data_IF_392073712362
#
_entry.id   IF_392073712362
#
_cell.length_a   1.000
_cell.length_b   1.000
_cell.length_c   1.000
_cell.angle_alpha   90.00
_cell.angle_beta   90.00
_cell.angle_gamma   90.00
#
_symmetry.space_group_name_H-M   'P 1'
#
loop_
_entity.id
_entity.type
_entity.pdbx_description
1 polymer ?
#
# COMPACT_ATOMS: atom_id res chain seq x y z
N UNK A 1 5.65 20.06 1.36
CA UNK A 1 4.87 19.22 0.23
C UNK A 1 5.75 18.34 -0.40
N UNK A 2 5.22 16.61 -0.56
CA UNK A 2 6.32 15.83 -0.85
C UNK A 2 6.08 16.01 -2.06
N UNK A 3 7.40 15.64 -2.88
CA UNK A 3 7.62 15.60 -4.31
C UNK A 3 8.80 14.37 -4.53
N UNK A 4 8.38 13.54 -4.90
CA UNK A 4 8.42 11.92 -5.29
C UNK A 4 9.69 11.87 -6.46
N UNK A 5 10.17 12.96 -7.12
CA UNK A 5 10.28 13.07 -8.93
C UNK A 5 11.83 12.65 -8.60
N UNK A 6 12.84 12.86 -7.54
CA UNK A 6 13.66 12.30 -7.40
C UNK A 6 14.65 11.20 -6.37
N UNK A 7 13.70 10.48 -6.02
CA UNK A 7 13.84 9.40 -4.66
C UNK A 7 13.20 8.33 -5.48
N UNK A 8 13.45 7.11 -5.59
CA UNK A 8 13.49 6.20 -6.00
C UNK A 8 12.91 4.89 -4.51
N UNK A 9 11.91 5.53 -3.64
CA UNK A 9 11.60 4.95 -2.57
C UNK A 9 11.38 3.26 -2.58
N UNK A 10 12.40 2.59 -1.64
CA UNK A 10 11.54 1.31 -1.02
C UNK A 10 9.84 0.70 -1.35
N UNK A 11 10.00 -0.03 -1.84
CA UNK A 11 8.38 -0.74 -2.50
C UNK A 11 7.43 -0.76 -0.77
N UNK A 12 7.83 -0.68 0.26
CA UNK A 12 7.77 -0.54 1.37
C UNK A 12 6.96 1.01 1.90
N UNK A 13 7.60 1.64 1.29
CA UNK A 13 7.21 3.45 1.34
C UNK A 13 5.85 3.82 0.79
N UNK A 14 6.05 2.92 -0.77
CA UNK A 14 4.98 3.05 -1.88
C UNK A 14 3.83 2.36 -1.41
N UNK A 15 4.05 1.29 -0.68
CA UNK A 15 2.83 0.57 -0.04
C UNK A 15 1.67 1.20 1.02
N UNK A 16 2.96 1.56 1.90
CA UNK A 16 2.11 2.74 3.11
C UNK A 16 1.67 4.06 2.16
N UNK A 17 2.03 4.99 1.43
CA UNK A 17 2.12 5.62 0.71
C UNK A 17 0.52 5.63 0.06
N UNK A 18 0.61 4.46 -0.68
CA UNK A 18 -1.11 3.77 -1.51
C UNK A 18 -1.90 4.18 -0.49
N UNK A 19 -1.41 2.93 0.47
CA UNK A 19 -2.40 2.93 1.64
C UNK A 19 -3.31 3.70 2.13
N UNK A 20 -2.22 5.03 2.47
CA UNK A 20 -2.68 6.10 2.89
C UNK A 20 -3.64 6.95 2.36
N UNK A 21 -3.13 7.33 0.86
CA UNK A 21 -4.10 8.11 -0.61
C UNK A 21 -5.57 6.78 -0.15
N UNK A 22 -5.72 6.12 -0.51
CA UNK A 22 -6.21 5.01 -0.41
C UNK A 22 -7.51 5.12 0.34
N UNK A 23 -7.10 5.30 1.88
CA UNK A 23 -8.10 4.95 2.74
C UNK A 23 -8.68 6.52 3.00
N UNK A 24 -7.89 7.58 2.54
CA UNK A 24 -8.62 8.69 3.19
C UNK A 24 -9.71 9.21 1.71
N UNK A 25 -9.41 8.88 0.63
CA UNK A 25 -9.99 9.36 -0.39
C UNK A 25 -11.37 7.99 0.08
N UNK A 26 -10.94 6.57 0.06
CA UNK A 26 -12.30 6.12 0.05
C UNK A 26 -13.43 6.26 1.34
N UNK A 27 -12.82 7.07 2.38
CA UNK A 27 -13.65 7.34 3.29
C UNK A 27 -14.30 8.73 3.10
N UNK A 28 -14.41 9.83 2.72
CA UNK A 28 -14.72 11.12 2.37
C UNK A 28 -15.48 11.05 0.96
N UNK A 29 -15.50 9.92 0.15
CA UNK A 29 -15.62 10.01 -1.31
C UNK A 29 -17.14 8.54 -1.14
N UNK A 30 -17.79 8.63 -2.30
CA UNK A 30 -18.85 7.91 -2.44
C UNK A 30 -19.61 7.79 -3.83
N UNK A 31 -20.17 6.33 -3.91
CA UNK A 31 -20.77 7.49 -5.60
C UNK A 31 -21.28 8.47 -6.09
N UNK A 32 -21.91 8.76 -5.25
CA UNK A 32 -22.91 9.96 -4.96
C UNK A 32 -22.44 11.38 -4.91
N UNK A 33 -21.69 11.06 -3.72
CA UNK A 33 -20.12 12.31 -3.42
C UNK A 33 -18.89 11.89 -4.00
N UNK A 34 -18.87 12.55 -5.56
CA UNK A 34 -17.64 11.80 -6.44
C UNK A 34 -16.39 12.76 -5.88
N UNK A 35 -15.51 11.99 -5.93
CA UNK A 35 -14.04 12.81 -5.90
C UNK A 35 -13.78 13.33 -6.74
N UNK A 36 -13.99 14.70 -7.37
CA UNK A 36 -13.48 15.78 -8.63
C UNK A 36 -12.63 16.41 -8.11
N UNK A 37 -11.58 16.45 -8.88
CA UNK A 37 -10.40 17.24 -9.16
C UNK A 37 -10.61 18.79 -8.33
N UNK A 38 -11.29 19.47 -8.35
CA UNK A 38 -11.49 20.82 -7.79
C UNK A 38 -11.57 20.23 -6.25
N UNK A 39 -11.86 19.20 -5.97
CA UNK A 39 -11.86 18.96 -4.46
C UNK A 39 -10.85 18.00 -3.95
N UNK A 40 -10.23 17.76 -4.88
CA UNK A 40 -9.42 16.38 -4.40
C UNK A 40 -7.01 16.98 -4.10
N UNK A 41 -7.86 17.98 -5.31
CA UNK A 41 -6.84 19.01 -5.13
C UNK A 41 -6.23 19.98 -3.92
N UNK A 42 -6.63 20.41 -3.43
CA UNK A 42 -6.63 20.54 -1.86
C UNK A 42 -6.88 19.75 -0.55
N UNK A 43 -6.48 18.73 -0.77
CA UNK A 43 -6.93 17.81 0.30
C UNK A 43 -5.93 17.21 0.63
N UNK A 44 -5.39 17.14 2.01
CA UNK A 44 -3.73 16.61 2.68
C UNK A 44 -4.22 15.51 3.42
N UNK A 45 -2.85 14.63 3.32
CA UNK A 45 -2.84 13.29 3.99
C UNK A 45 -1.86 13.67 5.01
N UNK A 46 -2.38 12.73 6.23
CA UNK A 46 -0.89 13.02 7.11
C UNK A 46 0.03 12.10 6.77
N UNK A 47 1.09 12.12 7.00
CA UNK A 47 1.92 11.28 7.42
C UNK A 47 2.69 11.02 8.40
N UNK A 48 3.36 10.10 8.58
CA UNK A 48 4.62 10.10 9.88
C UNK A 48 5.61 10.77 10.03
N UNK A 49 5.91 12.05 10.90
CA UNK A 49 6.97 12.61 10.48
C UNK A 49 7.97 12.97 11.52
N UNK A 50 9.12 13.35 11.42
CA UNK A 50 10.65 12.92 11.87
C UNK A 50 11.04 14.26 11.95
N UNK A 51 10.78 15.76 12.73
CA UNK A 51 11.53 16.93 12.53
C UNK A 51 11.12 17.62 11.62
N UNK A 52 9.92 17.37 11.09
CA UNK A 52 8.87 18.25 10.61
C UNK A 52 9.36 17.60 8.93
N UNK A 53 9.86 16.59 8.74
CA UNK A 53 10.60 15.99 7.28
C UNK A 53 9.53 14.81 7.32
N UNK A 54 9.10 13.72 6.25
CA UNK A 54 8.86 12.63 5.99
C UNK A 54 9.44 11.14 7.18
N UNK A 55 9.02 10.62 7.95
CA UNK A 55 9.43 9.50 9.14
C UNK A 55 9.44 8.45 7.80
N UNK A 56 10.05 7.96 7.13
CA UNK A 56 10.00 7.25 6.03
C UNK A 56 10.60 5.31 7.27
N UNK A 57 10.99 5.26 8.27
CA UNK A 57 11.56 4.21 8.71
C UNK A 57 10.34 4.00 9.56
N UNK A 58 9.83 4.56 10.02
CA UNK A 58 8.58 4.28 10.63
C UNK A 58 7.52 3.54 9.76
N UNK A 59 7.11 4.64 8.62
CA UNK A 59 6.30 3.98 7.54
C UNK A 59 6.55 2.13 7.07
N UNK A 60 8.22 2.05 7.06
CA UNK A 60 8.57 0.69 6.47
C UNK A 60 8.52 0.25 7.71
N UNK A 61 8.60 0.15 8.87
CA UNK A 61 8.14 -0.79 10.49
C UNK A 61 6.94 -1.32 10.49
N UNK A 62 5.99 -0.11 10.18
CA UNK A 62 4.93 -0.38 10.12
C UNK A 62 4.26 -1.21 9.24
N UNK A 63 4.69 -0.91 8.24
CA UNK A 63 4.15 -2.20 6.98
C UNK A 63 4.65 -3.17 7.09
N UNK A 64 5.86 -3.38 7.08
CA UNK A 64 7.03 -5.01 6.70
C UNK A 64 5.90 -6.00 7.72
N UNK A 65 5.57 -5.92 8.69
CA UNK A 65 5.06 -6.89 9.90
C UNK A 65 4.12 -7.25 8.85
N UNK A 66 3.13 -6.60 8.24
CA UNK A 66 1.93 -6.61 7.81
C UNK A 66 1.85 -7.72 6.45
N UNK A 67 2.78 -7.25 5.61
CA UNK A 67 3.52 -7.63 4.36
C UNK A 67 3.86 -9.22 4.58
N UNK A 68 4.96 -9.27 5.49
CA UNK A 68 5.07 -10.43 5.82
C UNK A 68 4.27 -11.31 6.32
N UNK A 69 3.22 -11.07 7.37
CA UNK A 69 2.13 -12.24 7.58
C UNK A 69 1.29 -12.40 6.58
N UNK A 70 1.14 -11.31 5.49
CA UNK A 70 0.17 -11.96 4.07
C UNK A 70 0.69 -12.98 3.55
N UNK A 71 1.78 -12.33 3.26
CA UNK A 71 3.06 -13.67 2.88
C UNK A 71 2.67 -15.32 3.10
N UNK A 72 2.97 -14.95 4.41
CA UNK A 72 2.47 -16.11 5.55
C UNK A 72 1.35 -17.45 5.40
N UNK A 73 0.19 -16.29 5.40
CA UNK A 73 -0.96 -17.00 4.91
C UNK A 73 -0.95 -17.30 4.03
N UNK A 74 -0.87 -16.52 2.80
CA UNK A 74 -1.17 -16.92 1.58
C UNK A 74 -0.36 -18.51 1.29
N UNK A 75 1.13 -18.29 1.64
CA UNK A 75 2.07 -19.63 1.33
C UNK A 75 1.27 -21.37 2.08
N UNK A 76 0.87 -20.86 3.61
CA UNK A 76 -0.24 -21.87 4.43
C UNK A 76 -1.15 -22.63 3.54
N UNK A 77 -2.17 -21.25 3.38
CA UNK A 77 -3.07 -21.41 2.62
C UNK A 77 -2.83 -22.58 1.46
N UNK A 78 -1.87 -22.29 0.38
CA UNK A 78 -2.02 -22.74 -0.79
C UNK A 78 -1.35 -23.85 -0.38
N UNK A 79 -0.36 -24.03 0.71
CA UNK A 79 0.43 -25.71 0.88
C UNK A 79 -1.14 -26.57 1.75
N UNK A 80 -2.03 -25.67 1.91
CA UNK A 80 -3.16 -26.47 2.82
C UNK A 80 -4.02 -26.99 1.57
N UNK A 81 -4.10 -26.18 0.73
CA UNK A 81 -5.07 -27.31 -0.60
C UNK A 81 -3.82 -27.44 -2.03
N UNK A 82 -3.17 -27.62 -1.44
CA UNK A 82 -1.84 -28.19 -2.51
C UNK A 82 -2.02 -27.39 -3.81
N UNK A 83 -2.02 -26.06 -3.74
CA UNK A 83 -1.97 -25.14 -4.90
C UNK A 83 -3.37 -24.65 -5.34
N UNK A 84 -4.58 -25.27 -5.14
CA UNK A 84 -5.59 -24.72 -5.45
C UNK A 84 -6.27 -23.67 -5.33
N UNK A 85 -5.53 -23.24 -4.16
CA UNK A 85 -5.76 -21.33 -3.35
C UNK A 85 -4.65 -20.87 -3.86
N UNK A 86 -4.34 -19.93 -4.58
CA UNK A 86 -3.18 -18.56 -4.63
C UNK A 86 -4.54 -17.34 -4.11
N UNK A 87 -4.11 -16.69 -2.63
CA UNK A 87 -4.81 -15.79 -2.47
C UNK A 87 -4.23 -14.27 -3.75
N UNK A 88 -3.20 -14.43 -4.36
CA UNK A 88 -2.45 -13.37 -4.81
C UNK A 88 -2.98 -13.57 -6.11
N UNK A 89 -4.06 -14.71 -6.80
CA UNK A 89 -4.35 -14.60 -8.08
C UNK A 89 -5.72 -14.21 -8.16
N UNK A 90 -6.50 -14.13 -6.84
CA UNK A 90 -7.52 -13.31 -6.90
C UNK A 90 -7.40 -11.77 -7.17
N UNK A 91 -8.33 -10.81 -8.01
CA UNK A 91 -8.51 -9.89 -8.53
C UNK A 91 -7.94 -8.39 -7.40
N UNK A 92 -8.49 -9.07 -6.19
CA UNK A 92 -8.45 -7.90 -4.78
C UNK A 92 -7.24 -8.21 -4.51
N UNK A 93 -6.81 -8.86 -4.80
CA UNK A 93 -4.66 -9.25 -4.08
C UNK A 93 -3.72 -8.87 -5.40
N UNK A 94 -4.24 -8.50 -6.97
CA UNK A 94 -3.55 -8.85 -8.02
C UNK A 94 -2.36 -7.96 -7.86
N UNK A 95 -2.77 -6.16 -7.50
CA UNK A 95 -1.94 -5.15 -7.10
C UNK A 95 -0.70 -5.42 -6.11
N UNK A 96 -0.93 -6.23 -5.09
CA UNK A 96 -0.33 -6.75 -3.71
C UNK A 96 0.49 -7.71 -4.37
N UNK A 97 0.12 -8.63 -5.57
CA UNK A 97 1.25 -9.68 -5.72
C UNK A 97 2.14 -9.47 -6.71
N UNK A 98 2.25 -8.21 -7.47
CA UNK A 98 3.26 -7.87 -8.36
C UNK A 98 4.04 -7.21 -7.37
N UNK A 99 3.97 -7.08 -6.04
CA UNK A 99 4.65 -6.61 -5.01
C UNK A 99 5.71 -7.40 -4.72
N UNK A 100 5.36 -8.75 -4.00
CA UNK A 100 6.07 -9.60 -3.84
C UNK A 100 6.51 -10.77 -4.84
N UNK A 101 6.40 -10.27 -6.03
CA UNK A 101 7.13 -11.57 -7.29
C UNK A 101 7.96 -10.31 -7.64
N UNK A 102 8.52 -9.37 -7.58
CA UNK A 102 9.57 -8.25 -8.28
C UNK A 102 10.88 -8.59 -6.98
N UNK A 103 11.19 -9.63 -6.47
CA UNK A 103 12.21 -10.19 -5.76
C UNK A 103 13.18 -11.07 -6.60
N UNK A 104 13.24 -11.33 -7.69
CA UNK A 104 14.73 -12.05 -8.67
C UNK A 104 14.77 -11.13 -9.62
N UNK A 105 16.00 -9.96 -9.39
CA UNK A 105 16.64 -9.66 -10.18
C UNK A 105 17.99 -9.14 -9.44
#
# INVERSE_FOLDING_TARGET
MLVIKEFLPPKEILFFLTTAIEKSIREKYSYEYKAYWSKVQDEYIMLPSQNGLPDYDCMVTFIMPMSARLKTCNDVIRMGTNGEINLFEKAEYHSLAKMFDTTEQ
#
